data_IF_949328547519
#
_entry.id   IF_949328547519
#
_cell.length_a   1.000
_cell.length_b   1.000
_cell.length_c   1.000
_cell.angle_alpha   90.00
_cell.angle_beta   90.00
_cell.angle_gamma   90.00
#
_symmetry.space_group_name_H-M   'P 1'
#
loop_
_entity.id
_entity.type
_entity.pdbx_description
1 polymer ?
#
# COMPACT_ATOMS: atom_id res chain seq x y z
N UNK A 1 -14.19 17.56 1.75
CA UNK A 1 -12.80 17.81 1.02
C UNK A 1 -12.47 17.55 -0.71
N UNK A 2 -12.84 16.25 -0.96
CA UNK A 2 -12.68 16.19 -2.75
C UNK A 2 -13.99 17.20 -3.03
N UNK A 3 -14.97 17.85 -2.76
CA UNK A 3 -15.88 18.66 -3.22
C UNK A 3 -15.88 19.93 -2.94
N UNK A 4 -14.90 20.60 -2.35
CA UNK A 4 -14.67 21.93 -2.04
C UNK A 4 -15.65 22.87 -0.74
N UNK A 5 -16.60 21.04 -0.51
CA UNK A 5 -17.58 22.02 0.66
C UNK A 5 -17.24 21.68 1.81
N UNK A 6 -17.16 22.66 2.78
CA UNK A 6 -16.43 22.86 4.48
C UNK A 6 -17.13 23.39 5.57
N UNK A 7 -19.13 23.07 5.47
CA UNK A 7 -19.98 22.86 5.83
C UNK A 7 -19.74 22.03 6.75
N UNK A 8 -19.29 22.25 7.93
CA UNK A 8 -18.95 21.47 9.42
C UNK A 8 -20.21 20.22 9.20
N UNK A 9 -19.21 19.19 9.28
CA UNK A 9 -20.24 18.26 10.06
C UNK A 9 -20.09 17.61 11.04
N UNK A 10 -18.61 18.12 11.53
CA UNK A 10 -17.78 18.25 12.93
C UNK A 10 -16.66 18.89 12.95
N UNK A 11 -16.98 20.05 14.19
CA UNK A 11 -16.16 21.12 14.40
C UNK A 11 -14.45 20.37 14.79
N UNK A 12 -13.57 20.85 14.24
CA UNK A 12 -12.06 20.54 14.55
C UNK A 12 -11.56 20.80 16.06
N UNK A 13 -12.44 21.74 16.67
CA UNK A 13 -12.57 22.13 18.30
C UNK A 13 -13.28 21.03 18.93
N UNK A 14 -13.91 20.08 18.13
CA UNK A 14 -14.28 18.82 19.11
C UNK A 14 -12.87 18.09 19.44
N UNK A 15 -12.32 17.50 18.32
CA UNK A 15 -10.84 16.73 18.75
C UNK A 15 -10.19 17.36 19.66
N UNK A 16 -9.78 18.91 19.90
CA UNK A 16 -9.34 19.70 20.88
C UNK A 16 -9.97 19.18 22.05
N UNK A 17 -10.70 19.17 22.34
CA UNK A 17 -11.04 18.98 23.76
C UNK A 17 -11.26 17.32 23.69
N UNK A 18 -11.45 16.29 23.12
CA UNK A 18 -12.08 15.17 23.10
C UNK A 18 -10.21 14.67 23.57
N UNK A 19 -9.38 15.20 22.74
CA UNK A 19 -8.00 14.68 23.11
C UNK A 19 -7.44 15.04 23.89
N UNK A 20 -7.91 16.19 24.88
CA UNK A 20 -7.47 16.85 25.83
C UNK A 20 -7.98 16.38 26.95
N UNK A 21 -9.30 15.74 27.21
CA UNK A 21 -9.56 14.76 28.02
C UNK A 21 -8.97 13.46 28.16
N UNK A 22 -8.24 12.61 26.52
CA UNK A 22 -7.50 11.77 26.75
C UNK A 22 -6.05 11.81 27.53
N UNK A 23 -5.35 13.02 27.02
CA UNK A 23 -3.98 13.24 27.70
C UNK A 23 -4.08 13.53 28.79
N UNK A 24 -4.80 14.30 29.61
CA UNK A 24 -5.13 14.59 30.81
C UNK A 24 -5.44 13.37 31.44
N UNK A 25 -6.28 12.40 31.27
CA UNK A 25 -6.55 11.43 31.93
C UNK A 25 -5.45 10.77 32.15
N UNK A 26 -4.64 10.44 31.01
CA UNK A 26 -3.62 9.87 31.05
C UNK A 26 -2.44 10.15 31.72
N UNK A 27 -2.50 11.52 31.99
CA UNK A 27 -1.51 11.91 32.63
C UNK A 27 -1.82 11.89 34.37
N UNK A 28 -2.87 11.79 34.50
CA UNK A 28 -3.77 12.03 35.92
C UNK A 28 -3.61 10.55 36.55
N UNK A 29 -3.41 9.18 35.56
CA UNK A 29 -3.06 7.75 35.81
C UNK A 29 -1.40 7.77 35.62
N UNK A 30 -0.58 8.32 35.38
CA UNK A 30 0.88 8.44 35.16
C UNK A 30 0.95 7.26 34.15
N UNK A 31 0.51 7.65 33.17
CA UNK A 31 0.52 6.56 31.83
C UNK A 31 0.95 7.47 30.38
N UNK A 32 2.24 7.39 29.79
CA UNK A 32 2.40 7.64 28.59
C UNK A 32 1.88 7.40 27.16
N UNK A 33 0.92 8.79 26.72
CA UNK A 33 0.57 8.45 25.39
C UNK A 33 0.91 9.03 24.25
N UNK A 34 2.15 8.95 23.35
CA UNK A 34 3.30 10.17 23.10
C UNK A 34 2.40 10.34 21.28
N UNK A 35 1.45 9.09 20.85
CA UNK A 35 0.64 9.07 19.79
C UNK A 35 -0.27 10.21 20.21
N UNK A 36 -1.07 9.77 21.25
CA UNK A 36 -1.94 11.06 21.19
C UNK A 36 -1.50 12.49 21.69
N UNK A 37 -0.64 12.28 22.30
CA UNK A 37 0.01 13.98 22.88
C UNK A 37 0.15 14.61 21.56
N UNK A 38 1.35 13.73 20.58
CA UNK A 38 1.32 14.43 19.37
C UNK A 38 -0.11 14.87 18.64
N UNK A 39 -0.96 14.04 18.50
CA UNK A 39 -2.05 14.18 18.04
C UNK A 39 -2.69 15.51 18.38
N UNK A 40 -3.11 15.83 19.94
CA UNK A 40 -3.43 16.71 20.38
C UNK A 40 -2.61 17.92 20.30
N UNK A 41 -1.72 18.20 20.42
CA UNK A 41 -0.34 18.90 19.94
C UNK A 41 -1.09 19.83 18.34
N UNK A 42 -1.52 18.80 17.69
CA UNK A 42 -1.70 18.71 16.10
C UNK A 42 -2.68 19.56 16.07
N UNK A 43 -3.85 19.49 16.87
CA UNK A 43 -5.13 19.94 16.87
C UNK A 43 -5.56 21.52 17.69
N UNK A 44 -4.51 21.54 18.27
CA UNK A 44 -4.28 22.71 19.57
C UNK A 44 -3.53 23.98 18.37
N UNK A 45 -2.53 23.03 17.49
CA UNK A 45 -2.13 23.93 16.54
C UNK A 45 -2.90 24.55 15.15
N UNK A 46 -3.58 23.42 14.76
CA UNK A 46 -4.58 24.00 14.07
C UNK A 46 -6.15 24.76 14.18
N UNK A 47 -6.59 24.53 15.75
CA UNK A 47 -7.32 26.12 16.16
C UNK A 47 -6.73 27.14 16.14
N UNK A 48 -5.56 26.97 16.86
CA UNK A 48 -4.75 28.54 17.23
C UNK A 48 -4.66 29.52 15.78
N UNK A 49 -4.63 28.71 14.49
CA UNK A 49 -4.57 28.97 12.94
C UNK A 49 -5.79 29.13 12.62
N UNK A 50 -6.89 29.06 13.50
CA UNK A 50 -8.57 29.69 13.43
C UNK A 50 -9.27 28.44 12.45
N UNK A 51 -9.00 27.36 12.31
CA UNK A 51 -9.42 26.28 11.72
C UNK A 51 -10.62 25.63 13.22
N UNK A 52 -10.91 26.11 14.42
CA UNK A 52 -10.83 25.60 15.25
C UNK A 52 -13.19 25.23 15.49
N UNK A 53 -13.41 26.27 14.41
CA UNK A 53 -14.77 25.84 14.22
C UNK A 53 -15.36 25.15 12.54
N UNK A 54 -14.48 24.99 11.87
CA UNK A 54 -14.40 24.77 11.17
C UNK A 54 -14.37 23.27 10.86
N UNK A 55 -14.79 22.22 9.81
CA UNK A 55 -15.10 20.87 9.65
C UNK A 55 -13.42 20.18 10.02
N UNK A 56 -13.32 19.12 11.16
CA UNK A 56 -12.20 18.52 11.18
C UNK A 56 -11.28 17.57 10.63
N UNK A 57 -11.83 17.53 8.84
CA UNK A 57 -10.88 17.03 7.87
C UNK A 57 -10.22 18.53 7.37
N UNK A 58 -10.47 19.76 8.01
CA UNK A 58 -9.26 20.95 7.54
C UNK A 58 -8.10 20.92 8.13
N UNK A 59 -7.99 19.85 9.30
CA UNK A 59 -6.46 19.58 9.62
C UNK A 59 -5.65 19.29 8.75
N UNK A 60 -6.13 18.73 7.25
CA UNK A 60 -5.20 18.55 6.29
C UNK A 60 -3.81 20.09 6.05
N UNK A 61 -4.80 20.91 6.13
CA UNK A 61 -4.28 22.52 5.68
C UNK A 61 -2.79 22.24 6.88
N UNK A 62 -2.76 22.01 8.07
CA UNK A 62 -1.63 21.62 8.57
C UNK A 62 -0.06 21.29 7.79
N UNK A 63 -0.75 20.62 6.85
CA UNK A 63 0.53 19.66 5.91
C UNK A 63 0.59 20.37 4.55
N UNK A 64 -0.50 21.41 4.32
CA UNK A 64 -0.15 21.74 2.92
C UNK A 64 1.03 23.06 2.70
N UNK A 65 1.72 23.32 1.83
CA UNK A 65 2.46 24.81 1.40
C UNK A 65 1.64 25.75 1.51
N UNK A 66 0.06 26.12 0.88
CA UNK A 66 -0.71 26.87 0.64
C UNK A 66 -1.86 27.01 0.99
N UNK A 67 -1.83 26.92 2.30
CA UNK A 67 -3.18 26.31 3.01
C UNK A 67 -4.60 27.39 2.96
N UNK A 68 -4.80 27.98 2.55
CA UNK A 68 -5.75 29.10 2.29
C UNK A 68 -6.95 28.70 0.73
N UNK A 69 -6.35 28.18 0.24
CA UNK A 69 -7.09 27.66 -1.15
C UNK A 69 -6.38 26.33 -1.82
N UNK A 70 -5.22 25.94 -1.55
CA UNK A 70 -5.60 24.40 -1.89
C UNK A 70 -6.45 22.60 -1.43
N UNK A 71 -7.29 22.66 -2.64
CA UNK A 71 -7.79 21.60 -2.68
C UNK A 71 -6.80 20.75 -2.69
N UNK A 72 -7.18 19.43 -2.24
CA UNK A 72 -6.01 18.42 -2.25
C UNK A 72 -6.46 17.26 -3.56
N UNK A 73 -7.55 17.52 -4.18
CA UNK A 73 -7.62 17.38 -5.87
C UNK A 73 -6.23 16.95 -6.92
N UNK A 74 -5.80 15.83 -6.64
CA UNK A 74 -4.87 15.43 -7.92
C UNK A 74 -5.74 16.02 -9.14
N UNK A 75 -5.00 15.83 -10.42
CA UNK A 75 -4.98 15.96 -11.55
C UNK A 75 -5.97 14.72 -11.67
N UNK A 76 -7.62 15.44 -12.48
CA UNK A 76 -8.69 14.26 -12.20
C UNK A 76 -8.32 13.52 -13.54
N UNK A 77 -7.50 12.97 -13.78
CA UNK A 77 -7.43 12.31 -14.77
C UNK A 77 -8.89 10.74 -14.56
N UNK A 78 -9.54 10.84 -15.75
CA UNK A 78 -10.69 9.56 -16.07
C UNK A 78 -9.75 8.42 -15.85
N UNK A 79 -10.11 7.00 -15.53
CA UNK A 79 -9.35 5.94 -16.16
C UNK A 79 -9.98 5.48 -17.53
N UNK A 80 -9.55 6.01 -18.54
CA UNK A 80 -9.59 5.70 -19.81
C UNK A 80 -8.90 4.65 -20.07
N UNK A 81 -8.97 3.29 -20.13
CA UNK A 81 -8.81 2.25 -21.17
C UNK A 81 -8.24 2.81 -22.11
N UNK A 82 -7.19 2.38 -22.17
CA UNK A 82 -5.97 2.74 -23.21
C UNK A 82 -6.36 1.69 -24.57
N UNK A 83 -6.83 2.15 -25.72
CA UNK A 83 -7.36 0.98 -26.29
C UNK A 83 -6.08 0.32 -26.48
N UNK A 84 -5.96 -1.13 -26.57
CA UNK A 84 -5.34 -2.16 -27.10
C UNK A 84 -4.01 -1.85 -28.24
N UNK A 85 -2.56 -2.15 -28.15
CA UNK A 85 -2.38 -2.03 -29.62
C UNK A 85 -2.08 -3.56 -29.89
N UNK A 86 -2.19 -3.98 -31.36
CA UNK A 86 -2.50 -5.07 -32.23
C UNK A 86 -1.16 -6.51 -31.38
N UNK A 87 -0.30 -6.34 -30.62
CA UNK A 87 0.61 -7.16 -30.82
C UNK A 87 1.13 -7.60 -29.05
N UNK A 88 -0.02 -8.27 -28.17
CA UNK A 88 0.39 -8.83 -27.05
C UNK A 88 1.71 -10.01 -27.16
N UNK A 89 2.56 -9.87 -26.24
CA UNK A 89 3.71 -10.31 -26.03
C UNK A 89 3.55 -11.98 -26.01
N UNK A 90 3.91 -13.06 -26.66
CA UNK A 90 3.55 -14.54 -26.10
C UNK A 90 4.47 -14.96 -25.00
N UNK A 91 5.43 -14.04 -24.99
CA UNK A 91 6.68 -15.06 -24.08
C UNK A 91 6.62 -13.84 -22.89
N UNK A 92 6.38 -14.95 -21.42
CA UNK A 92 6.44 -13.91 -20.37
C UNK A 92 7.11 -15.04 -19.36
N UNK A 93 8.44 -13.96 -18.61
CA UNK A 93 9.16 -14.53 -17.35
C UNK A 93 8.70 -14.05 -16.04
N UNK A 94 8.65 -14.35 -15.20
CA UNK A 94 8.14 -14.37 -14.22
C UNK A 94 9.43 -14.76 -13.41
N UNK A 95 9.86 -13.47 -12.05
CA UNK A 95 10.70 -13.32 -11.20
C UNK A 95 10.78 -13.76 -9.88
N UNK A 96 11.04 -14.85 -9.31
CA UNK A 96 10.92 -14.91 -7.74
C UNK A 96 9.67 -16.11 -7.94
N UNK A 97 9.29 -16.73 -7.07
CA UNK A 97 8.27 -17.43 -6.74
C UNK A 97 7.95 -17.65 -5.29
N UNK A 98 7.92 -16.29 -4.62
CA UNK A 98 6.89 -16.86 -3.55
C UNK A 98 5.67 -16.83 -4.12
N UNK A 99 4.56 -17.09 -3.02
CA UNK A 99 3.19 -17.28 -2.92
C UNK A 99 2.67 -16.42 -4.44
N UNK A 100 2.65 -15.40 -4.44
CA UNK A 100 2.42 -14.27 -5.34
C UNK A 100 2.99 -14.27 -6.66
N UNK A 101 4.33 -14.66 -6.46
CA UNK A 101 4.73 -15.08 -8.05
C UNK A 101 4.36 -16.16 -8.67
N UNK A 102 4.42 -17.34 -7.71
CA UNK A 102 3.57 -18.71 -8.27
C UNK A 102 2.10 -18.09 -9.01
N UNK A 103 1.14 -17.57 -8.37
CA UNK A 103 -0.36 -17.41 -8.59
C UNK A 103 -0.13 -16.67 -9.80
N UNK A 104 0.68 -15.58 -10.00
CA UNK A 104 0.86 -14.83 -11.71
C UNK A 104 1.99 -15.64 -11.90
N UNK A 105 2.68 -16.77 -12.29
CA UNK A 105 2.87 -17.76 -13.24
C UNK A 105 1.54 -18.76 -13.61
N UNK A 106 0.82 -19.02 -12.75
CA UNK A 106 -0.22 -19.89 -13.74
C UNK A 106 -1.52 -19.19 -13.84
N UNK A 107 -1.44 -17.57 -13.45
CA UNK A 107 -2.91 -16.50 -14.40
C UNK A 107 -2.03 -16.93 -16.04
N UNK A 108 -1.01 -16.80 -16.18
CA UNK A 108 -0.35 -16.04 -17.09
C UNK A 108 -0.58 -17.06 -18.27
N UNK A 109 -0.06 -18.49 -17.02
CA UNK A 109 -0.09 -19.72 -18.50
C UNK A 109 -1.61 -19.90 -18.55
N UNK A 110 -2.54 -19.74 -17.82
CA UNK A 110 -4.33 -20.36 -17.86
C UNK A 110 -4.12 -18.98 -19.30
N UNK A 111 -3.69 -18.29 -19.26
CA UNK A 111 -4.21 -17.09 -19.96
C UNK A 111 -3.43 -17.46 -21.33
N UNK A 112 -2.70 -18.58 -21.86
CA UNK A 112 -1.99 -18.60 -23.23
C UNK A 112 -1.03 -18.29 -23.48
N UNK A 113 -0.21 -17.72 -21.62
CA UNK A 113 0.98 -17.21 -22.38
C UNK A 113 2.13 -18.41 -22.12
N UNK A 114 3.11 -18.44 -22.54
CA UNK A 114 4.99 -19.06 -22.57
C UNK A 114 5.49 -18.15 -21.58
N UNK A 115 5.11 -19.00 -20.50
CA UNK A 115 5.64 -18.99 -18.91
C UNK A 115 6.99 -19.09 -18.90
N UNK A 116 8.25 -18.32 -18.44
CA UNK A 116 8.93 -18.87 -18.29
C UNK A 116 9.94 -18.33 -16.39
N UNK A 117 10.35 -19.28 -16.05
CA UNK A 117 10.12 -18.92 -14.36
C UNK A 117 11.56 -18.79 -14.14
N UNK A 118 11.84 -17.61 -13.02
CA UNK A 118 13.70 -17.97 -12.39
C UNK A 118 13.02 -17.63 -11.18
N UNK A 119 13.83 -17.98 -10.13
CA UNK A 119 13.91 -18.27 -8.82
C UNK A 119 15.51 -18.41 -8.47
N UNK A 120 15.30 -17.95 -7.22
CA UNK A 120 16.88 -17.77 -6.69
C UNK A 120 17.15 -19.01 -5.94
N UNK A 121 16.15 -19.78 -5.17
CA UNK A 121 16.18 -21.08 -5.06
C UNK A 121 15.68 -21.75 -5.99
N UNK A 122 16.48 -22.82 -6.90
CA UNK A 122 15.56 -23.13 -8.01
C UNK A 122 15.37 -25.05 -7.39
N UNK A 123 15.31 -24.78 -6.17
CA UNK A 123 14.08 -26.04 -5.52
C UNK A 123 12.34 -25.83 -6.28
N UNK A 124 11.82 -24.65 -5.71
CA UNK A 124 10.84 -23.79 -5.65
C UNK A 124 9.61 -24.32 -7.48
N UNK A 125 11.04 -24.20 -8.40
CA UNK A 125 10.17 -24.24 -9.57
C UNK A 125 10.00 -25.93 -10.12
N UNK A 126 10.27 -26.72 -9.19
CA UNK A 126 10.33 -28.46 -9.40
C UNK A 126 9.30 -28.67 -8.70
N UNK A 127 7.87 -28.02 -8.16
CA UNK A 127 7.38 -28.88 -6.62
C UNK A 127 6.14 -28.43 -7.21
N UNK A 128 5.33 -28.90 -7.77
CA UNK A 128 4.31 -29.55 -8.09
C UNK A 128 3.76 -30.19 -10.00
N UNK A 129 3.37 -31.12 -9.40
CA UNK A 129 2.74 -32.16 -11.10
C UNK A 129 2.27 -31.06 -12.04
N UNK A 130 1.86 -30.04 -11.92
CA UNK A 130 2.05 -29.06 -12.89
C UNK A 130 2.95 -28.12 -13.12
N UNK A 131 3.84 -28.68 -13.57
CA UNK A 131 5.73 -27.88 -13.42
C UNK A 131 5.57 -27.81 -15.16
N UNK A 132 5.89 -26.53 -15.47
CA UNK A 132 6.15 -25.97 -16.84
C UNK A 132 7.65 -26.65 -17.49
N UNK A 133 7.87 -27.60 -18.47
CA UNK A 133 8.85 -27.95 -19.07
C UNK A 133 9.72 -26.85 -19.47
N UNK A 134 10.60 -26.28 -19.48
CA UNK A 134 11.83 -25.92 -19.82
C UNK A 134 12.65 -25.55 -19.19
N UNK A 135 13.68 -25.52 -18.21
CA UNK A 135 14.83 -24.93 -18.30
C UNK A 135 15.86 -25.22 -19.30
N UNK A 136 15.85 -24.43 -20.56
CA UNK A 136 16.79 -24.28 -21.59
C UNK A 136 17.44 -22.56 -21.69
N UNK A 137 17.98 -22.67 -21.23
CA UNK A 137 19.35 -21.29 -21.66
C UNK A 137 18.43 -20.01 -22.62
N UNK A 138 18.57 -18.92 -21.82
CA UNK A 138 18.54 -17.52 -22.37
C UNK A 138 20.29 -17.13 -22.54
N UNK A 139 20.72 -17.55 -23.23
CA UNK A 139 22.08 -17.00 -24.14
C UNK A 139 22.19 -17.08 -25.74
N UNK A 140 21.22 -16.42 -26.13
CA UNK A 140 21.64 -15.63 -27.50
C UNK A 140 20.55 -15.30 -28.52
N UNK A 141 20.12 -14.27 -28.70
CA UNK A 141 19.61 -13.35 -29.67
C UNK A 141 18.08 -13.21 -29.13
N UNK A 142 18.09 -11.62 -28.83
CA UNK A 142 16.55 -11.24 -28.67
C UNK A 142 16.93 -9.77 -29.43
N UNK A 143 16.43 -9.61 -30.45
CA UNK A 143 16.61 -8.13 -30.84
C UNK A 143 14.66 -7.33 -30.65
N UNK A 144 14.37 -8.25 -30.03
CA UNK A 144 13.16 -8.28 -29.56
C UNK A 144 12.85 -6.86 -28.14
N UNK A 145 12.17 -5.96 -28.57
CA UNK A 145 11.90 -5.24 -27.01
C UNK A 145 11.30 -5.81 -26.19
N UNK A 146 12.09 -5.51 -25.21
CA UNK A 146 11.79 -6.78 -23.67
C UNK A 146 10.98 -5.67 -22.74
N UNK A 147 9.48 -5.87 -22.06
CA UNK A 147 8.83 -5.44 -21.51
C UNK A 147 9.50 -5.80 -19.94
N UNK A 148 9.64 -5.38 -19.00
CA UNK A 148 9.62 -5.62 -17.69
C UNK A 148 8.53 -5.44 -17.18
N UNK A 149 7.83 -6.13 -16.44
CA UNK A 149 6.87 -5.60 -15.51
C UNK A 149 7.36 -6.07 -13.67
N UNK A 150 7.58 -4.84 -12.61
CA UNK A 150 8.36 -4.71 -11.62
C UNK A 150 7.02 -4.80 -10.27
N UNK A 151 7.13 -5.82 -10.00
CA UNK A 151 5.69 -6.10 -9.02
C UNK A 151 6.47 -5.42 -7.45
N UNK A 152 7.69 -5.16 -7.42
CA UNK A 152 8.40 -4.67 -6.22
C UNK A 152 7.78 -3.19 -6.15
N UNK A 153 7.76 -2.21 -5.07
CA UNK A 153 7.83 -0.79 -4.91
C UNK A 153 8.61 0.03 -5.81
N UNK A 154 8.89 0.55 -6.01
CA UNK A 154 9.86 1.62 -7.27
C UNK A 154 9.80 2.90 -7.72
N UNK A 155 9.67 3.33 -6.41
CA UNK A 155 9.48 5.17 -6.07
C UNK A 155 10.05 5.91 -6.89
N UNK A 156 11.23 6.15 -6.31
CA UNK A 156 12.61 6.63 -6.95
C UNK A 156 13.29 6.06 -8.01
N UNK A 157 13.83 5.17 -7.35
CA UNK A 157 14.50 4.24 -7.81
C UNK A 157 14.19 3.67 -9.71
N UNK A 158 13.30 3.08 -9.65
CA UNK A 158 12.23 3.09 -10.70
C UNK A 158 12.29 4.02 -11.75
N UNK A 159 12.05 5.16 -11.27
CA UNK A 159 12.63 6.69 -12.24
C UNK A 159 14.01 6.33 -12.82
N UNK A 160 15.00 6.46 -11.81
CA UNK A 160 16.22 6.79 -12.32
C UNK A 160 16.75 5.41 -13.51
N UNK A 161 15.93 3.98 -12.98
CA UNK A 161 16.16 3.14 -13.52
C UNK A 161 15.69 3.15 -14.84
N UNK A 162 14.17 3.94 -15.12
CA UNK A 162 13.75 4.21 -16.75
C UNK A 162 14.65 5.21 -17.04
N UNK A 163 15.21 6.04 -16.38
CA UNK A 163 15.94 6.68 -16.78
C UNK A 163 17.60 6.16 -17.51
N UNK A 164 17.80 5.12 -16.98
CA UNK A 164 19.52 4.73 -17.06
C UNK A 164 18.91 3.85 -18.62
N UNK A 165 17.92 3.04 -18.29
CA UNK A 165 17.26 1.79 -19.39
C UNK A 165 17.17 3.09 -20.89
N UNK A 166 16.44 3.81 -20.97
CA UNK A 166 16.48 4.49 -22.19
C UNK A 166 17.93 5.19 -22.37
N UNK A 167 19.15 5.63 -21.93
CA UNK A 167 20.19 6.07 -21.94
C UNK A 167 20.74 5.27 -22.72
N UNK A 168 20.68 4.22 -22.42
CA UNK A 168 21.31 2.96 -22.98
C UNK A 168 20.73 2.57 -24.43
N UNK A 169 19.72 2.87 -25.25
CA UNK A 169 18.96 2.87 -25.82
C UNK A 169 18.74 1.08 -25.89
N UNK A 170 17.87 0.70 -24.80
CA UNK A 170 17.64 -1.11 -25.03
C UNK A 170 16.16 -1.40 -25.77
N UNK A 171 15.23 -0.21 -25.94
CA UNK A 171 13.91 -0.47 -26.29
C UNK A 171 13.05 -1.33 -24.79
N UNK A 172 13.84 -1.01 -23.78
CA UNK A 172 12.89 -1.58 -22.68
C UNK A 172 12.24 -0.27 -22.20
N UNK A 173 10.73 -1.13 -21.38
CA UNK A 173 10.22 -0.09 -20.67
C UNK A 173 9.64 -0.83 -19.44
N UNK A 174 9.43 -0.01 -18.63
CA UNK A 174 8.86 -0.42 -17.07
C UNK A 174 7.18 -0.09 -16.70
N UNK A 175 7.19 -0.90 -15.87
CA UNK A 175 5.73 -0.66 -15.24
C UNK A 175 5.79 -1.08 -13.75
N UNK A 176 5.37 0.07 -13.20
CA UNK A 176 5.88 0.03 -11.60
C UNK A 176 3.96 -0.70 -10.90
N UNK A 177 4.07 -1.80 -10.77
CA UNK A 177 3.37 -3.00 -10.31
C UNK A 177 2.70 -3.28 -8.96
N UNK A 178 2.39 -1.87 -7.71
CA UNK A 178 2.78 -2.62 -6.39
C UNK A 178 1.44 -3.25 -6.08
N UNK A 179 1.21 -4.19 -4.78
CA UNK A 179 -0.05 -5.06 -4.77
C UNK A 179 -0.02 -4.34 -3.17
N UNK A 180 -1.71 -4.04 -2.74
CA UNK A 180 -2.27 -3.92 -1.77
C UNK A 180 -3.10 -4.87 -1.68
N UNK A 181 -2.90 -4.53 0.01
CA UNK A 181 -3.95 -5.94 0.66
C UNK A 181 -4.91 -5.22 1.08
N UNK A 182 -6.39 -4.73 0.66
CA UNK A 182 -7.50 -4.87 1.31
C UNK A 182 -8.20 -5.27 2.24
N UNK A 183 -8.72 -4.37 3.12
CA UNK A 183 -9.67 -5.30 4.51
C UNK A 183 -11.16 -5.55 3.10
N UNK A 184 -11.68 -6.51 4.04
CA UNK A 184 -13.00 -7.13 3.54
C UNK A 184 -13.78 -7.17 4.66
N UNK A 185 -15.19 -7.46 4.53
CA UNK A 185 -15.77 -8.26 6.02
C UNK A 185 -16.10 -9.92 5.74
N UNK A 186 -15.21 -10.10 4.46
CA UNK A 186 -14.59 -11.93 4.18
C UNK A 186 -13.68 -12.32 4.93
N UNK A 187 -13.77 -13.50 5.13
CA UNK A 187 -12.46 -14.03 5.94
C UNK A 187 -11.01 -14.35 5.32
N UNK A 188 -11.30 -13.65 4.01
CA UNK A 188 -9.81 -13.26 2.98
C UNK A 188 -9.84 -12.07 2.92
N UNK A 189 -8.74 -11.37 2.98
CA UNK A 189 -8.43 -9.80 2.38
C UNK A 189 -8.05 -9.87 0.72
N UNK A 190 -8.80 -8.86 0.03
CA UNK A 190 -8.98 -8.58 -0.80
C UNK A 190 -7.44 -8.11 -1.59
N UNK A 191 -6.94 -8.68 -2.42
CA UNK A 191 -5.81 -8.44 -3.40
C UNK A 191 -6.22 -7.63 -4.64
N UNK A 192 -5.23 -6.49 -4.34
CA UNK A 192 -5.23 -5.31 -5.08
C UNK A 192 -3.79 -4.89 -5.76
N UNK A 193 -3.95 -5.65 -6.99
CA UNK A 193 -2.67 -5.00 -8.40
C UNK A 193 -2.54 -3.56 -8.54
N UNK A 194 -1.86 -2.53 -8.27
CA UNK A 194 -1.83 -1.35 -8.32
C UNK A 194 -0.79 -1.06 -9.77
N UNK A 195 -0.87 -0.36 -10.80
CA UNK A 195 -0.52 -0.26 -11.73
C UNK A 195 0.01 0.81 -12.76
N UNK A 196 1.25 1.78 -12.75
CA UNK A 196 1.60 2.77 -13.33
C UNK A 196 2.64 2.97 -14.15
N UNK A 197 2.80 3.78 -15.25
CA UNK A 197 3.78 3.78 -16.13
C UNK A 197 3.55 4.78 -17.17
N UNK A 198 4.12 4.45 -18.79
CA UNK A 198 3.65 5.20 -19.75
C UNK A 198 3.10 5.00 -20.47
N UNK A 199 1.67 5.72 -21.21
CA UNK A 199 0.98 5.17 -22.18
C UNK A 199 1.55 3.81 -23.09
N UNK A 200 2.32 4.32 -24.00
CA UNK A 200 3.16 3.03 -24.32
C UNK A 200 3.79 2.09 -23.89
N UNK A 201 3.94 2.19 -22.70
CA UNK A 201 4.37 0.63 -21.64
C UNK A 201 3.11 0.21 -21.42
N UNK A 202 2.14 0.60 -20.86
CA UNK A 202 0.88 0.04 -20.52
C UNK A 202 0.14 -0.17 -21.86
N UNK A 203 -0.23 0.01 -23.07
CA UNK A 203 -0.54 -0.48 -24.00
C UNK A 203 -0.07 -1.75 -24.92
N UNK A 204 1.44 -1.73 -24.93
CA UNK A 204 2.00 -3.01 -24.83
C UNK A 204 2.32 -3.87 -24.21
N UNK A 205 2.02 -4.08 -22.60
CA UNK A 205 1.88 -4.37 -21.45
C UNK A 205 0.34 -4.90 -21.46
N UNK A 206 -0.81 -4.43 -22.37
CA UNK A 206 -2.15 -4.75 -21.77
C UNK A 206 -2.56 -6.14 -21.53
N UNK A 207 -1.97 -6.84 -22.48
CA UNK A 207 -2.43 -8.66 -22.43
C UNK A 207 -1.81 -9.06 -21.29
N UNK A 208 -0.75 -8.91 -20.65
CA UNK A 208 -0.62 -9.35 -19.38
C UNK A 208 -1.18 -8.34 -18.16
N UNK A 209 -1.41 -7.42 -18.39
CA UNK A 209 -2.38 -6.67 -17.35
C UNK A 209 -4.12 -7.08 -17.41
N UNK A 210 -3.81 -7.59 -18.44
CA UNK A 210 -5.51 -8.19 -18.38
C UNK A 210 -5.30 -9.57 -17.51
N UNK A 211 -4.38 -10.41 -17.95
CA UNK A 211 -4.01 -11.67 -17.49
C UNK A 211 -3.91 -11.64 -15.87
N UNK A 212 -3.24 -10.65 -15.61
CA UNK A 212 -3.01 -10.63 -13.84
C UNK A 212 -4.53 -10.45 -12.67
N UNK A 213 -5.77 -10.46 -13.63
CA UNK A 213 -6.83 -10.42 -13.26
C UNK A 213 -7.24 -11.94 -12.43
N UNK A 214 -6.87 -12.99 -13.42
CA UNK A 214 -6.54 -13.83 -12.57
C UNK A 214 -5.33 -14.57 -11.33
N UNK A 215 -5.03 -13.49 -10.91
CA UNK A 215 -4.10 -13.81 -9.67
C UNK A 215 -4.65 -12.64 -8.76
N UNK A 216 -5.46 -11.90 -8.76
CA UNK A 216 -5.76 -10.81 -8.17
C UNK A 216 -7.22 -10.08 -7.90
N UNK A 217 -8.16 -10.56 -7.02
CA UNK A 217 -9.16 -9.98 -6.57
C UNK A 217 -9.57 -8.48 -7.74
N UNK A 218 -8.35 -7.28 -7.98
CA UNK A 218 -8.51 -5.92 -8.39
C UNK A 218 -7.32 -5.71 -9.36
N UNK A 219 -7.33 -5.60 -10.49
CA UNK A 219 -6.63 -4.60 -11.03
C UNK A 219 -6.17 -3.03 -11.29
N UNK A 220 -5.87 -2.14 -11.12
CA UNK A 220 -6.46 -1.10 -10.96
C UNK A 220 -5.32 -0.10 -11.05
N UNK A 221 -5.20 0.84 -12.41
CA UNK A 221 -4.04 1.85 -13.25
C UNK A 221 -4.31 3.07 -11.97
N UNK A 222 -2.89 3.45 -11.96
CA UNK A 222 -2.84 4.67 -11.15
C UNK A 222 -2.33 6.17 -11.97
N UNK A 223 -2.84 7.13 -12.67
CA UNK A 223 -2.10 7.90 -13.16
C UNK A 223 -1.08 8.90 -12.47
N UNK A 224 -0.57 9.76 -13.30
CA UNK A 224 0.67 10.39 -12.90
C UNK A 224 2.31 9.70 -13.34
N UNK A 225 2.53 8.41 -14.24
CA UNK A 225 3.37 7.69 -14.74
C UNK A 225 4.05 6.90 -14.16
N UNK A 226 4.96 6.72 -14.35
CA UNK A 226 6.11 5.58 -13.22
C UNK A 226 6.41 5.99 -12.03
N UNK A 227 5.85 5.09 -10.90
CA UNK A 227 6.22 5.68 -9.42
C UNK A 227 5.08 6.22 -8.78
N UNK A 228 4.10 6.15 -9.71
CA UNK A 228 2.54 6.50 -9.09
C UNK A 228 2.07 5.70 -8.48
N UNK A 229 1.64 4.22 -9.01
CA UNK A 229 1.32 3.35 -8.16
C UNK A 229 2.20 3.25 -6.84
N UNK A 230 3.59 2.87 -6.82
CA UNK A 230 4.37 2.76 -5.66
C UNK A 230 4.25 3.75 -4.67
N UNK A 231 4.12 5.20 -5.28
CA UNK A 231 3.98 6.30 -4.23
C UNK A 231 2.23 6.14 -3.33
N UNK A 232 1.48 5.65 -4.18
CA UNK A 232 -0.34 5.12 -3.56
C UNK A 232 -0.02 4.13 -2.43
N UNK A 233 0.83 2.85 -2.70
CA UNK A 233 1.63 2.26 -1.81
C UNK A 233 2.34 2.58 -0.74
N UNK A 234 2.97 3.60 -0.66
CA UNK A 234 3.70 4.11 0.39
C UNK A 234 2.88 5.12 1.53
N UNK A 235 1.77 5.57 0.96
CA UNK A 235 0.38 6.53 1.50
C UNK A 235 -0.04 5.37 2.31
N UNK A 236 -0.59 4.13 2.00
CA UNK A 236 -1.16 3.34 2.09
C UNK A 236 -0.64 2.16 3.65
N UNK A 237 0.92 2.09 3.05
CA UNK A 237 1.57 1.75 4.71
C UNK A 237 1.70 2.72 5.25
N UNK A 238 1.86 4.28 5.68
CA UNK A 238 2.26 5.58 6.44
C UNK A 238 0.77 5.44 7.37
N UNK A 239 -0.45 4.64 6.34
CA UNK A 239 -1.22 4.87 7.47
C UNK A 239 -1.53 3.45 7.98
N UNK A 240 -1.14 2.66 7.88
CA UNK A 240 -0.81 1.10 8.30
C UNK A 240 -0.24 1.14 9.56
N UNK A 241 0.74 1.89 9.71
CA UNK A 241 2.09 2.29 10.40
C UNK A 241 1.87 2.64 11.67
N UNK A 242 0.81 4.40 11.34
CA UNK A 242 0.09 4.70 12.49
C UNK A 242 -1.00 4.36 13.18
N UNK A 243 -2.03 3.76 11.94
CA UNK A 243 -2.97 2.56 12.76
C UNK A 243 -2.66 2.22 13.62
N UNK A 244 -1.76 1.04 13.22
CA UNK A 244 -0.95 0.07 14.34
C UNK A 244 -0.49 0.33 15.48
N UNK A 245 0.74 1.85 15.54
CA UNK A 245 0.74 2.25 16.72
C UNK A 245 -0.13 2.39 17.57
N UNK A 246 -1.21 3.69 17.06
CA UNK A 246 -2.26 3.61 17.82
C UNK A 246 -2.74 2.77 18.51
N UNK A 247 -3.29 1.13 17.69
CA UNK A 247 -4.10 0.46 18.30
C UNK A 247 -2.86 0.18 19.40
N UNK A 248 -2.15 -0.45 19.36
CA UNK A 248 -0.91 -0.89 20.29
C UNK A 248 -1.35 0.10 21.59
N UNK A 249 -0.72 1.64 21.22
CA UNK A 249 -1.16 2.55 22.41
C UNK A 249 -2.68 2.67 23.01
N UNK A 250 -3.39 2.53 22.28
CA UNK A 250 -5.08 2.24 22.64
C UNK A 250 -4.96 1.00 23.99
N UNK A 251 -4.90 -0.14 23.19
CA UNK A 251 -5.14 -1.52 24.38
C UNK A 251 -3.87 -1.26 25.28
N UNK A 252 -2.81 -1.01 25.39
CA UNK A 252 -1.81 -0.52 26.31
C UNK A 252 -2.55 0.03 27.28
N UNK A 253 -3.21 1.07 26.89
CA UNK A 253 -3.65 2.25 27.93
C UNK A 253 -4.95 1.76 28.55
N UNK A 254 -5.68 0.67 28.20
CA UNK A 254 -6.60 0.03 28.41
C UNK A 254 -6.45 -0.87 29.27
N UNK A 255 -5.42 -1.07 29.59
CA UNK A 255 -4.83 -2.43 30.26
C UNK A 255 -4.17 -1.52 31.65
N UNK A 256 -3.54 -0.87 31.04
CA UNK A 256 -3.46 0.20 32.72
C UNK A 256 -4.83 0.42 33.10
N UNK A 257 -5.52 1.19 32.86
CA UNK A 257 -6.96 1.27 33.32
C UNK A 257 -7.57 -0.21 34.16
N UNK A 258 -7.05 -0.89 34.12
CA UNK A 258 -7.63 -2.71 34.47
C UNK A 258 -8.66 -2.90 33.54
N UNK A 259 -9.36 -2.34 32.44
CA UNK A 259 -10.57 -2.95 31.55
C UNK A 259 -9.96 -4.12 31.21
N UNK A 260 -11.15 -5.13 30.47
CA UNK A 260 -11.13 -6.20 29.69
C UNK A 260 -10.54 -5.75 28.43
N UNK A 261 -9.49 -5.96 27.72
CA UNK A 261 -8.32 -5.49 26.78
C UNK A 261 -9.28 -6.03 25.39
N UNK A 262 -9.72 -7.76 25.61
CA UNK A 262 -10.56 -8.42 25.11
C UNK A 262 -12.10 -7.65 24.45
N UNK A 263 -12.73 -7.09 25.63
CA UNK A 263 -14.34 -6.53 25.75
C UNK A 263 -13.81 -5.42 24.67
N UNK A 264 -12.97 -4.52 24.93
CA UNK A 264 -12.38 -2.82 24.28
C UNK A 264 -12.32 -3.32 22.96
N UNK A 265 -11.32 -4.23 22.66
CA UNK A 265 -11.43 -4.87 21.53
C UNK A 265 -13.13 -5.05 20.05
N UNK A 266 -13.70 -5.94 21.09
CA UNK A 266 -15.18 -6.38 20.41
C UNK A 266 -15.78 -4.95 20.26
N UNK A 267 -15.82 -4.07 21.30
CA UNK A 267 -16.77 -2.63 21.42
C UNK A 267 -16.22 -1.58 20.02
N UNK A 268 -15.38 -1.49 19.58
CA UNK A 268 -13.92 -0.85 19.25
C UNK A 268 -14.36 -1.48 17.73
N UNK A 269 -14.11 -2.34 17.62
CA UNK A 269 -14.29 -3.05 16.18
C UNK A 269 -15.62 -2.37 15.38
N UNK A 270 -16.61 -2.19 16.39
CA UNK A 270 -17.73 -1.87 15.47
C UNK A 270 -17.87 -0.58 15.55
N UNK A 271 -17.59 0.23 16.31
CA UNK A 271 -17.37 1.90 16.68
C UNK A 271 -16.55 2.50 15.02
N UNK A 272 -16.47 3.67 15.44
CA UNK A 272 -16.11 4.88 14.70
C UNK A 272 -14.69 4.52 14.59
N UNK A 273 -14.13 4.55 14.83
CA UNK A 273 -12.20 4.11 15.30
C UNK A 273 -11.65 3.19 14.90
N UNK A 274 -12.68 2.09 13.91
CA UNK A 274 -12.17 0.79 13.70
C UNK A 274 -11.14 1.32 12.61
N UNK A 275 -10.03 0.17 12.28
CA UNK A 275 -9.56 0.15 11.16
C UNK A 275 -9.36 -0.97 10.98
N UNK A 276 -8.56 -1.21 10.13
CA UNK A 276 -8.06 -3.05 9.43
C UNK A 276 -7.07 -3.14 10.16
N UNK A 277 -6.17 -2.52 10.60
CA UNK A 277 -4.89 -2.82 11.80
C UNK A 277 -5.66 -3.31 13.07
N UNK A 278 -6.33 -2.16 13.86
CA UNK A 278 -6.79 -2.99 14.82
C UNK A 278 -7.29 -3.86 14.50
N UNK A 279 -8.31 -4.80 13.86
CA UNK A 279 -9.07 -5.87 13.75
C UNK A 279 -8.18 -7.05 13.99
N UNK A 280 -6.88 -6.40 12.82
CA UNK A 280 -5.98 -8.10 12.30
C UNK A 280 -5.22 -8.09 13.35
N UNK A 281 -4.55 -6.79 13.97
CA UNK A 281 -3.13 -7.12 15.06
C UNK A 281 -3.69 -7.05 16.09
N UNK A 282 -4.74 -6.23 17.17
CA UNK A 282 -4.82 -6.61 18.77
C UNK A 282 -5.12 -7.86 18.81
N UNK A 283 -5.85 -9.24 18.37
CA UNK A 283 -5.82 -10.61 18.77
C UNK A 283 -4.91 -10.61 18.83
N UNK A 284 -3.18 -10.80 17.89
CA UNK A 284 -2.22 -11.19 18.31
C UNK A 284 -1.62 -10.62 19.11
N UNK A 285 -1.64 -9.23 19.69
CA UNK A 285 -1.36 -8.60 21.11
C UNK A 285 -2.24 -9.40 22.39
N UNK A 286 -3.16 -9.71 22.37
CA UNK A 286 -4.14 -10.13 23.21
C UNK A 286 -3.45 -11.53 23.22
N UNK A 287 -3.32 -12.51 22.64
CA UNK A 287 -2.44 -13.75 22.43
C UNK A 287 -1.12 -14.16 22.45
N UNK A 288 -0.26 -12.86 22.29
CA UNK A 288 1.32 -12.87 22.93
C UNK A 288 2.24 -13.32 21.83
N UNK A 289 1.17 -13.35 20.57
CA UNK A 289 1.93 -13.84 19.55
C UNK A 289 3.03 -13.64 18.52
N UNK A 290 3.83 -12.65 19.29
CA UNK A 290 4.93 -12.38 18.48
C UNK A 290 6.55 -12.37 17.35
N UNK A 291 5.87 -13.62 17.04
CA UNK A 291 6.55 -14.10 15.82
C UNK A 291 5.03 -13.88 14.33
N UNK A 292 6.07 -13.41 13.75
CA UNK A 292 5.34 -13.73 12.33
C UNK A 292 4.66 -14.82 11.99
N UNK A 293 3.52 -14.57 11.72
CA UNK A 293 2.46 -16.04 11.04
C UNK A 293 3.87 -17.12 10.36
N UNK A 294 3.96 -18.46 10.74
CA UNK A 294 4.33 -19.42 9.85
C UNK A 294 3.93 -19.65 8.09
N UNK A 295 2.85 -19.14 8.20
CA UNK A 295 1.97 -18.86 7.24
C UNK A 295 1.20 -17.91 7.01
N UNK A 296 1.15 -17.26 7.40
CA UNK A 296 0.20 -15.97 6.83
C UNK A 296 0.31 -15.48 5.44
N UNK A 297 -0.56 -16.02 4.64
CA UNK A 297 -0.71 -15.27 2.90
C UNK A 297 -1.00 -14.04 2.77
N UNK A 298 -1.00 -12.92 3.85
CA UNK A 298 -1.25 -11.89 3.31
C UNK A 298 -0.69 -10.59 4.24
N UNK A 299 0.09 -11.30 5.22
CA UNK A 299 0.92 -10.34 5.76
C UNK A 299 2.05 -9.90 5.63
N UNK A 300 2.51 -8.78 5.33
CA UNK A 300 4.04 -8.33 5.22
C UNK A 300 4.60 -8.11 6.76
N UNK A 301 5.83 -8.80 7.15
CA UNK A 301 6.32 -8.91 8.29
C UNK A 301 6.85 -7.58 8.62
N UNK A 302 6.97 -7.53 9.96
CA UNK A 302 7.41 -5.76 10.51
C UNK A 302 8.36 -5.23 9.30
N UNK A 303 9.53 -6.27 9.04
CA UNK A 303 10.77 -5.72 8.41
C UNK A 303 10.32 -5.35 6.96
N UNK A 304 9.13 -6.00 6.36
CA UNK A 304 8.72 -5.64 5.61
C UNK A 304 8.17 -3.75 5.23
N UNK A 305 7.31 -3.79 6.36
CA UNK A 305 6.56 -2.09 6.84
C UNK A 305 8.18 -1.42 7.11
N UNK A 306 8.94 -1.90 7.98
CA UNK A 306 10.27 -0.99 8.07
C UNK A 306 11.03 -0.87 6.66
N UNK A 307 11.08 -1.37 6.09
CA UNK A 307 12.27 -1.50 4.61
C UNK A 307 11.17 -0.44 3.86
N UNK A 308 9.95 -0.39 3.92
CA UNK A 308 9.21 0.79 2.62
C UNK A 308 9.33 1.98 3.56
N UNK A 309 8.91 1.75 4.90
CA UNK A 309 9.14 3.27 5.59
C UNK A 309 10.25 4.03 5.68
N UNK A 310 11.70 3.07 6.10
CA UNK A 310 12.98 3.27 5.29
C UNK A 310 13.06 4.16 4.31
N UNK A 311 12.77 3.59 3.19
CA UNK A 311 12.89 4.19 1.84
C UNK A 311 11.49 5.32 1.74
N UNK A 312 10.78 5.76 2.70
CA UNK A 312 9.95 7.00 2.74
C UNK A 312 10.65 8.03 3.23
N UNK A 313 11.91 7.60 5.08
CA UNK A 313 12.72 8.38 5.09
C UNK A 313 14.03 9.11 4.45
N UNK A 314 14.16 8.39 3.15
CA UNK A 314 15.45 8.36 2.37
C UNK A 314 14.64 9.88 1.50
N UNK A 315 13.06 9.47 1.41
CA UNK A 315 13.01 10.42 -0.04
C UNK A 315 12.55 11.82 0.56
N UNK A 316 12.89 12.16 1.87
CA UNK A 316 12.88 13.44 2.88
C UNK A 316 14.02 14.19 2.81
N UNK A 317 14.90 13.11 2.39
CA UNK A 317 16.57 13.78 2.30
C UNK A 317 16.63 14.27 1.32
N UNK A 318 16.58 14.15 0.22
CA UNK A 318 16.74 14.25 -1.29
C UNK A 318 15.56 15.34 -2.08
#
# INVERSE_FOLDING_TARGET
>A
MLEQDWTPLSALNIFVKDMGIVVSTARATQFPLPVASVAEQLYISASAKGYGKEDDAGLVRLFLQEPENSTITGPTSSLEVSKSLDKTPTKVAVFNLDDLGCDLAVSFANSGFNVHVFDVDGTKAAGDGSSPRNQQNCRSSCRQRIHIIALNSLSVTGKNLAKQLADLGTGISLIDAPVCHGGSSKESPTTTMLYSGTDTAIGRASGIIAAAHGAFDRVRQVSGGLGSASTVKLIDQMLSGIQLLAAAEAMAFASHLSLSTSQIFHFVRSAAAWSWMLETRVPMMLEGAWAPPSQSRFEAPLSTLARDLGWFLERQRS
#
